data_IF_838628863294
#
_entry.id   IF_838628863294
#
_cell.length_a   1.000
_cell.length_b   1.000
_cell.length_c   1.000
_cell.angle_alpha   90.00
_cell.angle_beta   90.00
_cell.angle_gamma   90.00
#
_symmetry.space_group_name_H-M   'P 1'
#
loop_
_entity.id
_entity.type
_entity.pdbx_description
1 polymer ?
#
# COMPACT_ATOMS: atom_id res chain seq x y z
N UNK A 1 -11.70 12.86 11.18
CA UNK A 1 -10.74 13.25 11.18
C UNK A 1 -9.92 12.46 9.85
N UNK A 2 -9.34 13.01 8.71
CA UNK A 2 -8.91 12.36 7.60
C UNK A 2 -8.23 10.88 8.22
N UNK A 3 -8.42 9.72 8.11
CA UNK A 3 -7.52 8.55 8.42
C UNK A 3 -6.09 8.27 7.13
N UNK A 4 -5.46 8.06 7.07
CA UNK A 4 -4.00 7.64 5.89
C UNK A 4 -4.09 6.39 6.29
N UNK A 5 -4.05 5.59 5.32
CA UNK A 5 -3.38 3.87 5.48
C UNK A 5 -2.36 3.66 4.95
N UNK A 6 -1.43 3.08 5.10
CA UNK A 6 -0.46 2.47 3.90
C UNK A 6 -0.74 0.58 3.98
N UNK A 7 -0.71 0.28 3.15
CA UNK A 7 -1.02 -0.99 2.63
C UNK A 7 0.96 -1.45 2.14
N UNK A 8 1.43 -2.61 2.16
CA UNK A 8 2.66 -2.93 1.78
C UNK A 8 1.96 -4.59 1.35
N UNK A 9 2.84 -4.52 -0.22
CA UNK A 9 2.15 -5.63 -1.06
C UNK A 9 2.92 -6.37 -1.52
N UNK A 10 3.39 -7.31 -1.18
CA UNK A 10 4.65 -7.70 -1.98
C UNK A 10 5.00 -9.48 -2.69
N UNK A 11 3.31 -9.73 -2.71
CA UNK A 11 3.53 -10.59 -3.79
C UNK A 11 3.87 -12.28 -2.70
N UNK A 12 3.36 -12.36 -1.62
CA UNK A 12 3.53 -13.59 -1.02
C UNK A 12 5.39 -13.13 -0.48
N UNK A 13 5.87 -12.45 -1.00
CA UNK A 13 7.57 -12.43 -0.50
C UNK A 13 8.14 -13.04 -1.48
N UNK A 14 7.60 -14.11 -2.28
CA UNK A 14 8.86 -14.45 -3.71
C UNK A 14 9.28 -13.67 -4.67
N UNK A 15 7.89 -12.87 -4.74
CA UNK A 15 8.49 -12.14 -5.87
C UNK A 15 9.93 -11.87 -6.38
N UNK A 16 10.75 -11.77 -7.68
CA UNK A 16 11.94 -11.88 -7.48
C UNK A 16 12.52 -10.19 -7.39
N UNK A 17 11.15 -9.18 -7.76
CA UNK A 17 11.44 -8.00 -7.60
C UNK A 17 11.53 -7.36 -6.23
N UNK A 18 11.17 -8.33 -4.83
CA UNK A 18 11.08 -7.74 -4.11
C UNK A 18 12.26 -7.83 -2.83
N UNK A 19 13.21 -8.84 -3.90
CA UNK A 19 14.22 -9.61 -3.26
C UNK A 19 15.61 -8.66 -2.49
N UNK A 20 15.62 -7.45 -3.18
CA UNK A 20 16.63 -6.41 -2.71
C UNK A 20 16.12 -4.83 -1.51
N UNK A 21 15.35 -5.41 -0.71
CA UNK A 21 14.32 -5.18 0.23
C UNK A 21 14.28 -6.02 1.01
N UNK A 22 14.72 -5.49 3.00
CA UNK A 22 14.05 -6.09 3.91
C UNK A 22 12.75 -5.58 4.22
N UNK A 23 11.74 -6.52 3.55
CA UNK A 23 10.56 -6.13 3.74
C UNK A 23 9.62 -5.41 4.86
N UNK A 24 10.22 -5.88 5.91
CA UNK A 24 9.78 -5.57 7.46
C UNK A 24 10.49 -4.73 8.25
N UNK A 25 11.77 -4.43 7.46
CA UNK A 25 12.40 -2.82 7.63
C UNK A 25 11.54 -1.83 6.83
N UNK A 26 11.20 -1.83 5.88
CA UNK A 26 10.64 -0.80 5.55
C UNK A 26 9.50 -0.73 5.60
N UNK A 27 8.38 -1.78 6.39
CA UNK A 27 7.68 -1.27 6.85
C UNK A 27 7.92 -0.41 8.54
N UNK A 28 8.94 -1.40 9.17
CA UNK A 28 9.12 -0.75 10.57
C UNK A 28 9.56 0.42 10.60
N UNK A 29 10.65 0.89 9.36
CA UNK A 29 11.34 2.28 9.37
C UNK A 29 9.87 3.36 8.93
N UNK A 30 8.80 2.83 7.78
CA UNK A 30 7.81 4.01 7.97
C UNK A 30 7.08 4.26 8.92
N UNK A 31 6.53 3.10 9.81
CA UNK A 31 5.36 3.42 11.14
C UNK A 31 6.40 4.34 12.03
N UNK A 32 7.79 4.30 11.75
CA UNK A 32 7.99 4.76 12.97
C UNK A 32 8.41 6.63 12.92
N UNK A 33 7.91 6.76 11.34
CA UNK A 33 7.79 8.17 10.91
C UNK A 33 6.49 9.01 11.33
N UNK A 34 5.04 7.96 11.70
CA UNK A 34 3.91 8.63 12.15
C UNK A 34 3.35 9.17 11.11
N UNK A 35 3.65 9.07 9.08
CA UNK A 35 3.49 9.62 8.07
C UNK A 35 1.76 8.96 8.30
N UNK A 36 1.36 7.86 8.80
CA UNK A 36 0.18 6.85 8.22
C UNK A 36 -0.62 6.87 10.11
N UNK A 37 -1.63 7.08 9.84
CA UNK A 37 -2.12 5.93 10.72
C UNK A 37 -2.38 4.78 11.48
N UNK A 38 -2.06 4.11 10.17
CA UNK A 38 -1.79 2.61 10.23
C UNK A 38 -0.66 2.14 9.43
N UNK A 39 0.05 1.35 9.43
CA UNK A 39 0.65 0.67 8.41
C UNK A 39 0.10 -1.23 8.54
N UNK A 40 0.23 -1.46 7.20
CA UNK A 40 -0.25 -2.86 7.18
C UNK A 40 0.78 -3.86 6.37
N UNK A 41 0.67 -5.21 5.95
CA UNK A 41 1.94 -5.92 5.18
C UNK A 41 0.38 -6.94 4.71
N UNK A 42 0.10 -7.19 3.45
CA UNK A 42 -0.74 -7.69 3.06
C UNK A 42 0.15 -8.84 1.79
N UNK A 43 0.19 -10.21 1.78
CA UNK A 43 1.08 -10.98 1.23
C UNK A 43 0.43 -10.76 -0.36
N UNK A 44 -0.87 -10.79 -0.37
CA UNK A 44 -1.05 -10.63 -2.14
C UNK A 44 -2.51 -9.93 -2.29
N UNK A 45 -2.06 -8.60 -2.38
CA UNK A 45 -3.87 -8.04 -2.28
C UNK A 45 -4.73 -8.36 -3.49
N UNK A 46 -4.19 -8.51 -4.83
CA UNK A 46 -4.89 -8.68 -5.87
C UNK A 46 -5.21 -10.42 -6.01
N UNK A 47 -5.56 -10.99 -5.20
CA UNK A 47 -5.83 -12.24 -4.76
C UNK A 47 -7.57 -12.13 -4.02
N UNK A 48 -8.50 -13.41 -4.33
CA UNK A 48 -9.79 -12.95 -3.83
C UNK A 48 -9.65 -12.93 -2.25
N UNK A 49 -8.67 -13.08 -1.49
CA UNK A 49 -8.54 -12.77 0.05
C UNK A 49 -8.14 -11.52 0.02
N UNK A 50 -7.48 -11.01 -0.61
CA UNK A 50 -7.15 -9.28 -1.05
C UNK A 50 -8.14 -8.36 -1.17
N UNK A 51 -8.77 -8.74 -1.95
CA UNK A 51 -10.17 -8.26 -2.10
C UNK A 51 -11.55 -8.08 -1.52
N UNK A 52 -11.44 -8.98 -0.08
CA UNK A 52 -12.03 -9.19 0.69
C UNK A 52 -11.51 -8.38 1.61
N UNK A 53 -10.16 -8.29 1.87
CA UNK A 53 -9.35 -7.60 3.05
C UNK A 53 -9.90 -5.99 2.53
N UNK A 54 -9.47 -5.71 1.35
CA UNK A 54 -9.63 -4.19 0.61
C UNK A 54 -11.35 -3.90 1.15
N UNK A 55 -11.65 -4.86 1.08
CA UNK A 55 -13.56 -4.35 1.29
C UNK A 55 -13.93 -4.08 2.56
N UNK A 56 -13.09 -5.19 3.86
CA UNK A 56 -13.58 -5.13 4.95
C UNK A 56 -12.44 -3.35 5.46
N UNK A 57 -11.34 -3.83 5.31
CA UNK A 57 -10.38 -2.54 5.37
C UNK A 57 -11.42 -1.14 5.28
N UNK A 58 -12.27 -0.82 4.23
CA UNK A 58 -12.72 0.50 3.55
C UNK A 58 -14.32 0.66 4.13
N UNK A 59 -14.96 -0.56 4.44
CA UNK A 59 -16.62 -0.52 4.92
C UNK A 59 -16.93 0.38 5.94
N UNK A 60 -15.98 0.71 6.69
CA UNK A 60 -16.69 2.22 7.73
C UNK A 60 -16.24 3.21 7.18
N UNK A 61 -15.67 3.71 5.87
CA UNK A 61 -14.98 4.98 5.24
C UNK A 61 -14.47 5.65 6.23
N UNK A 62 -13.85 5.45 7.08
CA UNK A 62 -12.78 6.01 8.53
C UNK A 62 -11.67 6.68 7.52
N UNK A 63 -11.21 5.80 6.42
CA UNK A 63 -9.93 5.97 5.30
C UNK A 63 -10.18 7.09 4.21
N UNK A 64 -9.38 8.09 4.40
CA UNK A 64 -9.85 9.51 3.26
C UNK A 64 -8.64 8.60 2.61
N UNK A 65 -7.70 8.12 2.60
CA UNK A 65 -5.95 8.41 1.90
C UNK A 65 -5.81 7.33 2.18
N UNK A 66 -5.46 5.95 0.42
CA UNK A 66 -5.14 4.86 0.99
C UNK A 66 -4.41 4.89 0.21
N UNK A 67 -2.80 4.91 0.83
CA UNK A 67 -1.80 4.04 -0.15
C UNK A 67 -1.49 2.88 -0.14
N UNK A 68 -0.52 2.08 -0.89
CA UNK A 68 -0.26 0.91 -1.62
C UNK A 68 1.37 1.19 -2.46
N UNK A 69 1.61 0.62 -1.82
CA UNK A 69 3.40 0.20 -1.60
C UNK A 69 3.21 -1.22 -2.46
N UNK A 70 3.58 -1.25 -3.69
CA UNK A 70 3.37 -2.81 -4.39
C UNK A 70 4.08 -2.68 -5.69
N UNK A 71 3.16 -3.77 -6.20
CA UNK A 71 3.69 -3.59 -8.31
C UNK A 71 3.61 -2.39 -8.85
N UNK A 72 2.93 -2.40 -10.02
CA UNK A 72 2.99 -1.61 -10.96
C UNK A 72 1.76 -1.46 -10.61
N UNK A 73 1.81 0.45 -10.42
CA UNK A 73 0.32 1.40 -10.46
C UNK A 73 -0.89 1.20 -11.43
N UNK A 74 -1.11 0.99 -12.61
CA UNK A 74 -1.71 0.99 -13.56
C UNK A 74 -2.13 -0.52 -13.24
N UNK A 75 -2.11 -1.92 -13.00
CA UNK A 75 -1.94 -2.93 -12.17
C UNK A 75 -2.89 -2.74 -10.79
N UNK A 76 -2.34 -1.94 -10.34
CA UNK A 76 -3.16 -1.73 -8.67
C UNK A 76 -4.28 -1.13 -9.02
N UNK A 77 -4.57 0.21 -10.06
CA UNK A 77 -5.92 0.62 -10.23
C UNK A 77 -7.10 -0.38 -10.92
N UNK A 78 -6.22 -1.16 -11.58
CA UNK A 78 -7.10 -1.97 -12.42
C UNK A 78 -7.62 -2.78 -11.67
N UNK A 79 -6.50 -4.02 -10.20
CA UNK A 79 -7.03 -4.97 -9.89
C UNK A 79 -7.93 -4.71 -8.54
N UNK A 80 -7.89 -3.06 -7.80
CA UNK A 80 -8.55 -3.36 -6.71
C UNK A 80 -9.49 -2.58 -7.22
N UNK A 81 -10.32 -2.11 -8.48
CA UNK A 81 -10.95 -1.39 -9.17
C UNK A 81 -12.46 -1.65 -8.46
N UNK A 82 -12.50 -3.44 -8.22
CA UNK A 82 -13.95 -3.89 -8.11
C UNK A 82 -14.50 -3.93 -6.44
N UNK A 83 -12.97 -4.04 -5.90
CA UNK A 83 -13.10 -3.95 -4.28
C UNK A 83 -13.75 -2.47 -3.86
N UNK A 84 -13.30 -1.08 -4.54
CA UNK A 84 -12.94 0.11 -4.24
C UNK A 84 -14.68 0.61 -4.92
N UNK A 85 -15.28 -0.50 -5.96
CA UNK A 85 -16.45 0.24 -6.47
C UNK A 85 -17.73 -0.67 -5.17
N UNK A 86 -17.58 -1.71 -4.79
CA UNK A 86 -18.26 -2.32 -4.00
C UNK A 86 -18.41 -1.90 -2.54
N UNK A 87 -17.63 -0.79 -1.81
CA UNK A 87 -18.19 -0.18 -0.82
C UNK A 87 -18.02 1.57 -0.89
N UNK A 88 -17.95 1.84 -2.37
CA UNK A 88 -18.13 3.32 -2.60
C UNK A 88 -16.86 3.83 -2.21
N UNK A 89 -15.98 3.25 -2.21
CA UNK A 89 -14.49 4.24 -2.05
C UNK A 89 -13.97 4.89 -3.59
N UNK A 90 -13.61 6.30 -2.99
CA UNK A 90 -13.31 7.33 -4.32
C UNK A 90 -12.09 6.53 -4.69
N UNK A 91 -11.81 6.15 -5.98
CA UNK A 91 -10.66 5.63 -6.02
C UNK A 91 -9.36 6.95 -6.43
N UNK A 92 -9.52 7.59 -6.16
CA UNK A 92 -8.64 9.04 -6.29
C UNK A 92 -8.16 9.21 -5.35
N UNK A 93 -8.89 8.79 -4.21
CA UNK A 93 -7.85 8.78 -2.81
C UNK A 93 -6.69 7.40 -2.87
N UNK A 94 -6.97 6.90 -3.41
CA UNK A 94 -6.07 5.73 -3.75
C UNK A 94 -4.73 6.20 -4.25
N UNK A 95 -3.70 5.77 -4.04
CA UNK A 95 -2.03 6.08 -4.32
C UNK A 95 -1.18 5.20 -4.64
N UNK A 96 -1.23 4.66 -5.39
CA UNK A 96 -0.28 3.75 -6.04
C UNK A 96 1.18 3.77 -5.71
N UNK A 97 2.23 3.17 -5.39
CA UNK A 97 3.33 3.13 -5.00
C UNK A 97 4.41 1.57 -5.62
N UNK A 98 4.77 1.78 -6.85
CA UNK A 98 5.62 0.95 -7.44
C UNK A 98 6.97 1.11 -6.40
N UNK A 99 7.02 -0.11 -5.57
CA UNK A 99 8.59 -0.19 -4.97
C UNK A 99 9.24 -1.38 -5.53
N UNK A 100 8.82 -2.18 -6.72
CA UNK A 100 10.10 -3.09 -7.31
C UNK A 100 10.86 -3.03 -8.06
N UNK A 101 11.82 -3.72 -7.72
CA UNK A 101 13.33 -3.91 -8.00
C UNK A 101 13.97 -2.83 -6.98
N UNK A 102 13.27 -2.15 -5.71
CA UNK A 102 13.68 -1.13 -4.97
C UNK A 102 14.72 -1.69 -3.63
N UNK A 103 15.85 -1.23 -3.35
CA UNK A 103 16.93 -1.39 -1.85
C UNK A 103 15.21 -1.35 -1.24
N UNK A 104 15.76 -1.66 0.35
CA UNK A 104 15.00 -1.22 1.66
C UNK A 104 14.85 0.92 1.70
N UNK A 105 16.24 1.12 1.16
CA UNK A 105 16.54 2.16 1.62
C UNK A 105 15.17 3.26 0.56
N UNK A 106 15.17 2.92 -0.08
CA UNK A 106 14.85 3.44 -1.92
C UNK A 106 13.24 2.81 -2.03
N UNK A 107 12.66 1.93 -0.97
CA UNK A 107 11.62 1.95 -0.90
C UNK A 107 10.92 2.76 0.03
N UNK A 108 11.51 2.86 1.12
CA UNK A 108 11.30 3.78 2.26
C UNK A 108 11.38 5.27 1.74
N UNK A 109 12.53 5.62 1.29
CA UNK A 109 12.20 6.97 0.64
C UNK A 109 11.12 7.08 -0.21
N UNK A 110 10.54 6.75 -1.47
CA UNK A 110 9.74 6.20 -2.18
C UNK A 110 8.09 6.59 -1.31
N UNK A 111 8.67 5.75 -0.44
CA UNK A 111 7.39 5.87 0.06
C UNK A 111 6.41 6.84 1.15
N UNK A 112 7.95 8.04 1.54
CA UNK A 112 7.76 8.84 2.51
C UNK A 112 7.70 10.03 1.59
N UNK A 113 8.04 10.55 0.39
CA UNK A 113 7.86 11.05 -0.41
C UNK A 113 6.60 11.04 -1.04
N UNK A 114 5.88 10.15 -1.29
CA UNK A 114 4.30 10.37 -1.67
C UNK A 114 3.53 10.75 -0.61
N UNK A 115 4.13 10.27 0.88
CA UNK A 115 3.05 10.50 1.68
C UNK A 115 3.29 11.98 2.26
N UNK A 116 4.17 13.06 1.40
CA UNK A 116 4.55 14.88 1.45
C UNK A 116 5.59 14.75 2.72
N UNK A 117 6.55 14.21 2.88
CA UNK A 117 7.65 14.59 3.55
C UNK A 117 8.82 14.02 2.26
N UNK A 118 9.26 15.22 1.75
CA UNK A 118 10.71 15.03 1.92
C UNK A 118 11.89 15.21 2.36
N UNK A 119 12.30 14.41 2.25
CA UNK A 119 13.55 13.73 2.92
C UNK A 119 14.95 14.89 2.85
#
# INVERSE_FOLDING_TARGET
MAKKGLIMCVCQGTCPSFKKMEIFEVLSRVRKEKLFDFVSLHPQLCAEDGDQYLRLLLANKEIEKLYVAACDPLMQQKMFRDSFDAVGFDKSKHEAIDIRNMTTDEAVSAIKERAGKKS
#
